data_IF_781015081477
#
_entry.id   IF_781015081477
#
_cell.length_a   1.000
_cell.length_b   1.000
_cell.length_c   1.000
_cell.angle_alpha   90.00
_cell.angle_beta   90.00
_cell.angle_gamma   90.00
#
_symmetry.space_group_name_H-M   'P 1'
#
loop_
_entity.id
_entity.type
_entity.pdbx_description
1 polymer ?
#
# COMPACT_ATOMS: atom_id res chain seq x y z
N UNK A 1 -25.37 76.92 50.43
CA UNK A 1 -24.76 75.28 50.80
C UNK A 1 -25.05 74.39 50.42
N UNK A 2 -24.41 73.55 49.33
CA UNK A 2 -23.41 72.83 49.29
C UNK A 2 -22.93 72.06 48.35
N UNK A 3 -21.65 71.38 48.03
CA UNK A 3 -20.96 70.39 47.65
C UNK A 3 -21.79 70.24 45.73
N UNK A 4 -20.58 69.79 45.19
CA UNK A 4 -19.58 69.36 44.46
C UNK A 4 -19.67 67.98 44.35
N UNK A 5 -19.56 67.59 43.13
CA UNK A 5 -18.79 65.81 42.86
C UNK A 5 -19.07 65.72 41.54
N UNK A 6 -17.50 65.58 40.65
CA UNK A 6 -17.61 64.13 39.65
C UNK A 6 -17.66 63.86 38.73
N UNK A 7 -17.38 64.25 37.59
CA UNK A 7 -17.73 63.17 36.49
C UNK A 7 -16.43 62.22 36.07
N UNK A 8 -17.26 60.64 35.82
CA UNK A 8 -16.00 59.68 35.11
C UNK A 8 -16.68 58.67 34.91
N UNK A 9 -16.46 57.79 34.07
CA UNK A 9 -16.44 56.50 33.39
C UNK A 9 -16.76 55.78 34.18
N UNK A 10 -17.61 54.78 33.23
CA UNK A 10 -17.48 54.45 32.11
C UNK A 10 -18.17 53.44 31.13
N UNK A 11 -18.21 53.04 29.97
CA UNK A 11 -18.75 51.97 29.38
C UNK A 11 -18.02 50.58 29.42
N UNK A 12 -19.12 49.91 29.08
CA UNK A 12 -19.11 48.39 28.84
C UNK A 12 -20.22 47.76 28.35
N UNK A 13 -20.62 48.27 26.93
CA UNK A 13 -21.46 47.38 26.28
C UNK A 13 -21.26 46.12 26.07
N UNK A 14 -21.58 45.21 26.92
CA UNK A 14 -20.85 43.42 26.15
C UNK A 14 -21.55 43.21 25.01
N UNK A 15 -20.24 42.96 24.13
CA UNK A 15 -20.08 42.72 22.51
C UNK A 15 -20.68 40.78 23.12
N UNK A 16 -21.99 40.65 22.45
CA UNK A 16 -22.14 39.79 22.01
C UNK A 16 -21.66 39.38 20.72
N UNK A 17 -20.54 38.31 21.47
CA UNK A 17 -19.73 37.32 20.26
C UNK A 17 -20.41 36.50 19.35
N UNK A 18 -21.21 36.44 18.54
CA UNK A 18 -21.40 35.79 17.67
C UNK A 18 -20.72 34.66 16.91
N UNK A 19 -20.51 33.64 18.35
CA UNK A 19 -19.43 32.38 17.47
C UNK A 19 -20.45 31.07 17.01
N UNK A 20 -20.53 31.63 15.58
CA UNK A 20 -21.46 30.78 14.45
C UNK A 20 -20.21 29.36 14.28
N UNK A 21 -19.57 28.70 15.15
CA UNK A 21 -18.79 27.81 14.72
C UNK A 21 -18.73 26.99 13.89
N UNK A 22 -18.30 27.49 12.62
CA UNK A 22 -18.14 26.32 11.32
C UNK A 22 -18.09 25.28 11.84
N UNK A 23 -18.39 24.59 11.81
CA UNK A 23 -18.57 22.58 12.29
C UNK A 23 -18.00 22.37 10.50
N UNK A 24 -17.08 22.21 10.12
CA UNK A 24 -16.91 21.56 9.19
C UNK A 24 -16.41 20.06 9.40
N UNK A 25 -17.67 19.15 9.53
CA UNK A 25 -16.87 18.10 9.54
C UNK A 25 -15.85 17.64 8.10
N UNK A 26 -15.02 17.71 8.24
CA UNK A 26 -13.92 16.63 7.65
C UNK A 26 -14.62 15.38 7.14
N UNK A 27 -15.22 14.87 6.67
CA UNK A 27 -15.06 12.87 6.17
C UNK A 27 -13.97 12.71 5.91
N UNK A 28 -13.44 12.19 6.84
CA UNK A 28 -12.17 11.21 6.80
C UNK A 28 -12.30 9.92 6.15
N UNK A 29 -11.60 9.73 4.85
CA UNK A 29 -12.22 9.04 4.24
C UNK A 29 -11.86 7.48 4.57
N UNK A 30 -11.98 6.19 4.35
CA UNK A 30 -11.11 5.45 5.44
C UNK A 30 -9.81 5.14 4.85
N UNK A 31 -8.58 4.76 5.71
CA UNK A 31 -7.74 4.86 5.44
C UNK A 31 -7.66 3.17 4.76
N UNK A 32 -7.69 2.43 3.90
CA UNK A 32 -7.80 1.40 3.72
C UNK A 32 -6.20 0.25 3.66
N UNK A 33 -6.02 -0.08 4.44
CA UNK A 33 -4.67 -0.44 5.18
C UNK A 33 -4.55 -1.91 4.24
N UNK A 34 -4.12 -1.96 2.78
CA UNK A 34 -4.36 -3.00 1.45
C UNK A 34 -3.07 -3.40 1.07
N UNK A 35 -2.31 -4.50 0.39
CA UNK A 35 -1.02 -4.37 -0.17
C UNK A 35 -1.53 -4.57 -1.67
N UNK A 36 -1.35 -3.44 -2.07
CA UNK A 36 -1.46 -2.83 -4.03
C UNK A 36 -0.52 -3.32 -5.10
N UNK A 37 -0.08 -3.26 -5.91
CA UNK A 37 0.31 -3.73 -6.93
C UNK A 37 0.08 -2.64 -8.00
N UNK A 38 0.76 -2.04 -8.64
CA UNK A 38 0.62 -1.26 -9.98
C UNK A 38 1.15 -1.74 -10.95
N UNK A 39 0.28 -2.07 -11.87
CA UNK A 39 1.43 -2.10 -13.05
C UNK A 39 1.62 -0.78 -14.18
N UNK A 40 2.86 -0.65 -14.30
CA UNK A 40 2.93 0.38 -15.22
C UNK A 40 3.30 0.44 -16.37
N UNK A 41 3.34 -1.51 -17.06
CA UNK A 41 3.43 -1.66 -18.15
C UNK A 41 2.59 -1.55 -18.99
N UNK A 42 2.22 -1.45 -20.50
CA UNK A 42 0.87 -1.67 -21.44
C UNK A 42 0.76 -3.45 -21.09
N UNK A 43 1.55 -4.02 -20.56
CA UNK A 43 0.64 -5.10 -21.10
C UNK A 43 0.15 -6.10 -20.13
N UNK A 44 -0.95 -7.10 -20.20
CA UNK A 44 -1.09 -8.06 -18.69
C UNK A 44 -0.26 -8.89 -17.92
N UNK A 45 -0.33 -8.50 -16.82
CA UNK A 45 0.50 -8.43 -16.03
C UNK A 45 -0.16 -10.14 -14.82
N UNK A 46 0.79 -11.14 -14.87
CA UNK A 46 0.14 -12.33 -13.78
C UNK A 46 0.99 -11.73 -12.88
N UNK A 47 0.43 -11.87 -11.72
CA UNK A 47 1.05 -11.67 -10.12
C UNK A 47 1.01 -12.80 -9.22
N UNK A 48 1.82 -12.83 -8.93
CA UNK A 48 1.79 -14.35 -7.37
C UNK A 48 2.64 -13.46 -5.85
N UNK A 49 1.68 -13.74 -4.79
CA UNK A 49 2.11 -13.18 -3.65
C UNK A 49 2.38 -14.23 -2.78
N UNK A 50 3.85 -14.02 -2.20
CA UNK A 50 4.35 -15.19 -0.81
C UNK A 50 4.18 -14.54 0.08
N UNK A 51 3.34 -14.78 2.04
CA UNK A 51 3.51 -14.72 2.94
C UNK A 51 3.90 -15.46 3.79
N UNK A 52 4.07 -15.27 5.30
CA UNK A 52 4.45 -16.10 6.24
C UNK A 52 2.74 -15.72 7.17
N UNK A 53 1.93 -16.84 7.22
CA UNK A 53 0.41 -16.62 7.97
C UNK A 53 0.99 -17.58 9.40
N UNK A 54 0.13 -17.22 10.24
CA UNK A 54 0.32 -18.19 11.53
C UNK A 54 0.60 -19.81 11.72
N UNK A 55 0.20 -20.90 10.33
CA UNK A 55 0.18 -22.16 10.49
C UNK A 55 1.39 -22.22 8.84
N UNK A 56 2.56 -21.40 8.75
CA UNK A 56 3.56 -21.10 7.92
C UNK A 56 3.55 -20.51 7.00
N UNK A 57 4.70 -20.92 6.29
CA UNK A 57 4.67 -20.13 4.35
C UNK A 57 2.91 -20.44 3.63
N UNK A 58 2.61 -19.21 3.05
CA UNK A 58 2.00 -19.58 1.64
C UNK A 58 1.85 -18.42 0.69
N UNK A 59 1.41 -19.09 -0.32
CA UNK A 59 1.86 -18.60 -1.57
C UNK A 59 -0.01 -18.51 -2.27
N UNK A 60 -0.18 -17.63 -2.95
CA UNK A 60 -1.30 -17.24 -3.79
C UNK A 60 -0.99 -16.97 -4.76
N UNK A 61 -2.47 -17.04 -5.72
CA UNK A 61 -2.29 -16.36 -7.46
C UNK A 61 -3.38 -16.77 -7.96
N UNK A 62 -3.43 -16.63 -9.19
CA UNK A 62 -2.85 -15.83 -10.35
C UNK A 62 -4.05 -14.37 -10.39
N UNK A 63 -3.29 -12.95 -9.89
CA UNK A 63 -3.74 -11.94 -9.86
C UNK A 63 -3.57 -11.88 -11.42
N UNK A 64 -4.50 -11.26 -12.05
CA UNK A 64 -4.19 -10.48 -13.67
C UNK A 64 -4.61 -8.92 -13.18
N UNK A 65 -3.20 -7.94 -13.63
CA UNK A 65 -2.99 -6.77 -13.56
C UNK A 65 -3.34 -6.13 -15.03
N UNK A 66 -4.33 -5.33 -15.71
CA UNK A 66 -4.06 -4.57 -16.90
C UNK A 66 -2.97 -3.19 -16.95
N UNK A 67 -2.65 -3.64 -17.90
CA UNK A 67 -1.55 -2.45 -17.98
C UNK A 67 -2.04 -0.93 -17.72
N UNK A 68 -1.40 -0.05 -17.25
CA UNK A 68 -1.41 1.22 -16.79
C UNK A 68 -2.61 1.12 -15.16
N UNK A 69 -2.73 -0.14 -14.60
CA UNK A 69 -3.87 -0.56 -13.80
C UNK A 69 -3.13 -0.54 -12.25
N UNK A 70 -3.97 -0.94 -10.91
CA UNK A 70 -3.59 -1.13 -9.70
C UNK A 70 -4.74 -2.12 -9.30
N UNK A 71 -4.09 -3.13 -8.69
CA UNK A 71 -5.26 -4.04 -7.79
C UNK A 71 -4.49 -4.42 -6.76
N UNK A 72 -5.33 -4.74 -5.90
CA UNK A 72 -5.17 -4.65 -4.49
C UNK A 72 -5.14 -6.45 -4.07
N UNK A 73 -4.19 -7.04 -3.74
CA UNK A 73 -3.71 -8.33 -3.47
C UNK A 73 -4.10 -8.80 -1.66
N UNK A 74 -4.31 -7.94 -1.24
CA UNK A 74 -4.22 -8.54 0.62
C UNK A 74 -5.10 -6.99 0.94
N UNK A 75 -6.57 -7.24 1.44
CA UNK A 75 -7.52 -6.73 2.31
C UNK A 75 -7.21 -6.92 3.14
N UNK A 76 -6.77 -4.85 3.87
CA UNK A 76 -6.89 -5.09 5.27
C UNK A 76 -6.06 -5.37 6.04
N UNK A 77 -4.74 -4.77 6.87
CA UNK A 77 -3.60 -4.60 7.17
C UNK A 77 -3.20 -5.91 7.38
N UNK A 78 -1.41 -5.34 6.71
CA UNK A 78 -0.75 -6.31 6.75
C UNK A 78 -0.23 -6.78 8.18
N UNK A 79 -0.73 -8.25 8.13
CA UNK A 79 0.12 -9.02 9.40
C UNK A 79 1.39 -9.62 9.20
N UNK A 80 2.21 -9.23 8.43
CA UNK A 80 3.94 -9.55 8.43
C UNK A 80 4.53 -8.20 8.20
N UNK A 81 5.70 -8.26 7.88
CA UNK A 81 6.77 -7.26 7.51
C UNK A 81 7.27 -7.48 6.11
N UNK A 82 7.46 -9.04 5.45
CA UNK A 82 8.32 -9.06 4.80
C UNK A 82 6.50 -10.00 3.90
N UNK A 83 7.02 -9.49 2.10
CA UNK A 83 6.20 -10.14 1.79
C UNK A 83 7.02 -10.45 0.42
N UNK A 84 6.35 -11.01 -0.31
CA UNK A 84 7.34 -11.97 -1.76
C UNK A 84 6.59 -12.15 -2.31
N UNK A 85 6.44 -11.31 -3.84
CA UNK A 85 5.79 -11.17 -5.00
C UNK A 85 6.59 -11.63 -5.93
N UNK A 86 5.92 -12.83 -6.90
CA UNK A 86 6.40 -13.01 -8.54
C UNK A 86 5.27 -12.33 -9.58
N UNK A 87 5.88 -11.57 -10.41
CA UNK A 87 5.21 -11.19 -11.31
C UNK A 87 6.19 -11.27 -12.75
N UNK A 88 4.81 -12.11 -14.23
CA UNK A 88 4.91 -12.58 -15.46
C UNK A 88 4.41 -11.60 -16.21
N UNK A 89 5.38 -11.30 -17.58
CA UNK A 89 4.00 -10.76 -18.70
C UNK A 89 4.06 -11.47 -19.18
N UNK A 90 2.26 -11.78 -19.09
CA UNK A 90 1.42 -12.95 -20.59
C UNK A 90 1.73 -13.01 -21.53
N UNK A 91 2.33 -11.65 -22.12
CA UNK A 91 2.23 -11.80 -23.26
C UNK A 91 3.71 -11.95 -23.67
N UNK A 92 4.82 -11.40 -23.42
CA UNK A 92 6.20 -10.97 -23.86
C UNK A 92 7.27 -12.26 -22.85
N UNK A 93 6.56 -12.54 -22.00
CA UNK A 93 7.42 -13.52 -21.04
C UNK A 93 7.89 -13.06 -20.02
N UNK A 94 8.36 -12.29 -20.27
CA UNK A 94 9.18 -11.29 -19.37
C UNK A 94 8.82 -11.70 -17.51
N UNK A 95 9.91 -11.98 -17.03
CA UNK A 95 9.88 -11.98 -15.43
C UNK A 95 10.42 -10.75 -14.63
N UNK A 96 9.62 -10.92 -13.70
CA UNK A 96 10.59 -10.21 -11.89
C UNK A 96 11.08 -11.46 -11.26
N UNK A 97 12.11 -11.76 -11.73
CA UNK A 97 12.81 -13.12 -10.91
C UNK A 97 13.10 -12.39 -9.88
N UNK A 98 12.79 -13.04 -8.50
CA UNK A 98 13.63 -12.68 -7.23
C UNK A 98 14.18 -13.88 -6.77
N UNK A 99 15.35 -13.69 -5.60
CA UNK A 99 16.62 -14.80 -5.21
C UNK A 99 15.46 -16.01 -4.38
N UNK A 100 14.11 -15.66 -4.60
CA UNK A 100 13.78 -16.57 -3.28
C UNK A 100 12.62 -17.50 -3.92
N UNK A 101 12.84 -18.94 -3.81
CA UNK A 101 12.44 -19.77 -4.49
C UNK A 101 10.84 -20.47 -3.80
N UNK A 102 9.88 -20.12 -4.06
CA UNK A 102 8.45 -20.34 -3.42
C UNK A 102 6.89 -21.48 -4.77
N UNK A 103 6.13 -22.01 -4.45
CA UNK A 103 5.72 -22.69 -5.64
C UNK A 103 4.28 -22.07 -6.05
N UNK A 104 4.04 -21.89 -6.97
CA UNK A 104 3.18 -21.73 -8.07
C UNK A 104 2.14 -23.00 -8.73
N UNK A 105 1.79 -22.34 -9.26
CA UNK A 105 0.62 -23.59 -9.93
C UNK A 105 -0.08 -22.99 -11.62
N UNK A 106 -0.16 -23.17 -12.48
CA UNK A 106 -0.73 -23.02 -13.51
C UNK A 106 -1.94 -22.39 -13.71
N UNK A 107 -3.19 -22.40 -12.55
CA UNK A 107 -4.31 -21.98 -13.11
C UNK A 107 -4.15 -21.01 -10.96
N UNK A 108 -5.02 -20.32 -10.88
CA UNK A 108 -5.50 -19.45 -9.96
C UNK A 108 -5.07 -20.72 -8.32
N UNK A 109 -4.63 -20.15 -7.43
CA UNK A 109 -4.03 -21.34 -6.31
C UNK A 109 -3.79 -20.08 -5.18
N UNK A 110 -3.45 -21.24 -4.44
CA UNK A 110 -3.75 -21.19 -2.79
C UNK A 110 -2.81 -22.41 -2.25
N UNK A 111 -1.38 -22.10 -2.04
CA UNK A 111 -0.95 -23.09 -1.87
C UNK A 111 0.02 -23.01 -0.60
N UNK A 112 -0.19 -23.96 0.96
CA UNK A 112 0.34 -24.03 1.73
C UNK A 112 1.91 -24.98 1.77
N UNK A 113 2.93 -23.84 2.39
CA UNK A 113 4.45 -24.33 2.52
C UNK A 113 5.23 -24.25 1.35
N UNK A 114 6.47 -23.60 0.89
CA UNK A 114 7.22 -23.68 0.23
C UNK A 114 8.08 -24.81 -0.40
N UNK A 115 7.99 -26.09 0.29
CA UNK A 115 9.14 -26.85 -0.21
C UNK A 115 8.30 -28.10 -1.38
N UNK A 116 9.18 -29.13 -1.66
CA UNK A 116 9.12 -29.83 -2.44
C UNK A 116 7.70 -29.30 -3.67
N UNK A 117 8.14 -28.38 -4.38
CA UNK A 117 6.42 -28.31 -5.24
C UNK A 117 6.57 -28.94 -6.12
N UNK A 118 7.57 -29.46 -7.05
CA UNK A 118 7.96 -30.11 -8.08
C UNK A 118 7.28 -31.46 -8.06
N UNK A 119 7.72 -32.25 -6.86
CA UNK A 119 6.97 -33.19 -6.14
C UNK A 119 5.55 -33.12 -6.04
N UNK A 120 5.32 -32.18 -5.49
CA UNK A 120 3.81 -31.80 -4.96
C UNK A 120 2.93 -31.46 -6.48
N UNK A 121 3.54 -31.62 -7.48
CA UNK A 121 2.73 -31.17 -8.48
C UNK A 121 2.88 -29.48 -9.54
N UNK A 122 3.78 -29.00 -8.72
CA UNK A 122 3.65 -27.27 -8.25
C UNK A 122 5.32 -26.66 -9.64
N UNK A 123 5.17 -25.75 -10.06
CA UNK A 123 6.34 -25.29 -10.47
C UNK A 123 7.04 -24.59 -9.30
N UNK A 124 7.85 -24.28 -9.60
CA UNK A 124 8.92 -23.73 -8.64
C UNK A 124 9.27 -22.06 -9.54
N UNK A 125 8.73 -20.90 -8.62
CA UNK A 125 9.95 -19.55 -9.23
C UNK A 125 9.86 -18.66 -8.65
N UNK A 126 10.56 -17.84 -8.79
CA UNK A 126 11.68 -16.59 -7.95
C UNK A 126 10.49 -15.45 -7.72
N UNK A 127 10.85 -14.93 -6.44
CA UNK A 127 10.01 -14.34 -5.64
C UNK A 127 10.76 -13.39 -5.23
N UNK A 128 10.28 -11.73 -5.52
CA UNK A 128 11.01 -10.75 -5.20
C UNK A 128 10.76 -10.29 -3.36
N UNK A 129 11.59 -9.85 -2.84
CA UNK A 129 11.18 -10.08 -1.58
C UNK A 129 11.17 -8.35 -1.06
N UNK A 130 9.88 -7.72 -0.56
CA UNK A 130 9.54 -6.39 -0.11
C UNK A 130 9.22 -6.43 1.45
N UNK A 131 10.09 -5.51 2.00
CA UNK A 131 10.56 -5.42 3.10
C UNK A 131 9.43 -3.84 3.32
N UNK A 132 7.98 -4.41 4.07
CA UNK A 132 6.89 -3.09 4.18
C UNK A 132 7.79 -2.48 5.80
N UNK A 133 8.66 -2.44 6.76
CA UNK A 133 8.64 -2.17 7.21
C UNK A 133 7.84 -2.09 8.54
N UNK A 134 7.08 -3.01 8.75
CA UNK A 134 5.81 -3.26 9.67
C UNK A 134 4.74 -2.12 9.57
N UNK A 135 4.54 -1.70 8.31
CA UNK A 135 3.32 -0.84 7.85
C UNK A 135 2.14 -1.21 7.45
N UNK A 136 1.12 -0.57 7.64
CA UNK A 136 -0.03 -1.47 7.56
C UNK A 136 -1.02 -1.46 6.10
N UNK A 137 0.15 -0.58 5.24
CA UNK A 137 -0.37 -0.52 3.90
C UNK A 137 1.05 -0.68 2.87
N UNK A 138 0.98 -0.97 1.89
CA UNK A 138 1.96 -1.21 1.19
C UNK A 138 2.03 -1.37 -0.35
N UNK A 139 2.53 -0.36 -1.14
CA UNK A 139 2.26 -0.28 -2.71
C UNK A 139 3.89 -0.90 -3.43
N UNK A 140 3.70 -1.91 -4.74
CA UNK A 140 4.85 -2.01 -5.36
C UNK A 140 4.23 -1.77 -6.78
N UNK A 141 4.90 -0.84 -7.71
CA UNK A 141 4.95 -0.61 -8.84
C UNK A 141 5.75 -1.36 -9.63
N UNK A 142 5.22 -2.18 -10.72
CA UNK A 142 5.90 -3.16 -11.98
C UNK A 142 5.90 -2.13 -12.85
N UNK A 143 7.45 -1.68 -13.77
CA UNK A 143 7.76 -1.31 -14.83
C UNK A 143 8.42 -2.07 -15.76
N UNK A 144 8.74 -1.88 -16.74
CA UNK A 144 9.07 -2.31 -18.18
C UNK A 144 10.63 -2.88 -18.20
N UNK A 145 11.15 -2.49 -17.27
CA UNK A 145 12.51 -3.19 -16.42
C UNK A 145 12.10 -4.27 -15.70
N UNK A 146 12.31 -5.54 -15.80
CA UNK A 146 12.45 -6.39 -14.75
C UNK A 146 14.05 -6.01 -13.73
N UNK A 147 13.54 -6.07 -12.36
CA UNK A 147 14.54 -5.27 -11.50
C UNK A 147 15.70 -6.28 -11.71
N UNK A 148 16.80 -5.68 -12.02
CA UNK A 148 18.21 -6.60 -11.88
C UNK A 148 19.06 -5.60 -10.93
N UNK A 149 18.28 -6.35 -9.52
CA UNK A 149 18.81 -6.07 -8.07
C UNK A 149 18.42 -4.53 -7.82
N UNK A 150 17.84 -5.23 -6.18
CA UNK A 150 17.32 -3.89 -5.54
C UNK A 150 18.08 -2.91 -4.72
N UNK A 151 16.84 -1.60 -5.56
CA UNK A 151 17.01 -0.42 -4.79
C UNK A 151 15.90 -0.54 -3.98
N UNK A 152 15.78 0.31 -2.86
CA UNK A 152 14.07 0.66 -2.27
C UNK A 152 14.13 2.32 -3.35
N UNK A 153 12.42 2.14 -3.59
CA UNK A 153 12.54 2.98 -4.40
C UNK A 153 12.47 4.42 -3.14
N UNK A 154 12.71 4.88 -3.08
CA UNK A 154 12.76 6.21 -1.91
C UNK A 154 11.56 7.24 -2.53
N UNK A 155 11.11 7.44 -2.02
CA UNK A 155 9.97 8.42 -2.65
C UNK A 155 10.60 9.98 -2.79
N UNK A 156 10.50 10.30 -3.76
CA UNK A 156 11.47 11.62 -4.07
C UNK A 156 10.84 12.61 -3.08
N UNK A 157 11.52 13.61 -2.62
CA UNK A 157 11.05 14.54 -1.87
C UNK A 157 10.40 15.62 -2.80
N UNK A 158 8.96 15.83 -3.17
CA UNK A 158 8.43 16.73 -3.72
C UNK A 158 8.62 18.33 -3.23
N UNK A 159 9.33 18.91 -3.59
CA UNK A 159 9.72 20.01 -3.48
C UNK A 159 8.74 21.06 -4.24
N UNK A 160 7.84 20.81 -3.97
CA UNK A 160 6.53 22.34 -3.71
C UNK A 160 7.09 23.04 -2.58
N UNK A 161 7.37 24.36 -3.14
CA UNK A 161 7.13 25.91 -2.21
C UNK A 161 7.64 27.06 -2.78
N UNK A 162 6.57 28.05 -3.77
CA UNK A 162 6.54 28.98 -4.06
C UNK A 162 7.52 30.20 -3.49
#
# INVERSE_FOLDING_TARGET
MGFAGRLRERLALPLLIVCAGFFAIAAASPARADFRVCNATQNLVGVGIGYRAKAGWITEGWWHIEGSTCKTLIEGPLSSRFYYLYAEDAERGGRWDGPINMCVAEKEFKIAGVNDCVARGFQRAGFQEYDTGEQASWMVQLTDEPATGGAPATPAPGTNTQ
#
